data_IF_840331297581
#
_entry.id   IF_840331297581
#
_cell.length_a   1.000
_cell.length_b   1.000
_cell.length_c   1.000
_cell.angle_alpha   90.00
_cell.angle_beta   90.00
_cell.angle_gamma   90.00
#
_symmetry.space_group_name_H-M   'P 1'
#
loop_
_entity.id
_entity.type
_entity.pdbx_description
1 polymer ?
#
# COMPACT_ATOMS: atom_id res chain seq x y z
N UNK A 1 11.69 22.06 0.42
CA UNK A 1 10.55 20.97 0.80
C UNK A 1 9.12 20.80 -0.15
N UNK A 2 8.02 19.69 -0.34
CA UNK A 2 7.51 19.14 -0.54
C UNK A 2 6.65 19.80 0.07
N UNK A 3 5.50 20.89 -0.41
CA UNK A 3 4.39 21.49 -0.10
C UNK A 3 3.14 20.26 0.08
N UNK A 4 2.32 20.32 1.19
CA UNK A 4 0.93 19.78 1.19
C UNK A 4 0.36 19.96 0.23
N UNK A 5 -0.60 18.83 -0.33
CA UNK A 5 -1.23 18.99 -1.39
C UNK A 5 -3.14 18.12 -1.34
N UNK A 6 -4.09 18.89 -1.81
CA UNK A 6 -5.07 18.03 -1.57
C UNK A 6 -5.31 17.70 -3.14
N UNK A 7 -6.54 16.67 -2.90
CA UNK A 7 -7.17 16.21 -4.32
C UNK A 7 -8.56 16.02 -3.80
N UNK A 8 -9.66 16.37 -4.63
CA UNK A 8 -10.67 15.98 -3.94
C UNK A 8 -11.91 15.35 -5.57
N UNK A 9 -12.02 14.37 -5.37
CA UNK A 9 -13.36 13.81 -6.36
C UNK A 9 -14.32 13.54 -5.95
N UNK A 10 -15.28 13.86 -6.76
CA UNK A 10 -17.27 13.50 -6.74
C UNK A 10 -17.30 12.06 -6.16
N UNK A 11 -17.74 11.79 -5.36
CA UNK A 11 -17.84 10.47 -4.36
C UNK A 11 -16.96 9.79 -3.42
N UNK A 12 -15.91 10.20 -3.45
CA UNK A 12 -14.85 10.14 -2.69
C UNK A 12 -14.44 11.39 -1.37
N UNK A 13 -14.54 10.75 -0.37
CA UNK A 13 -13.56 11.58 0.81
C UNK A 13 -12.47 12.59 -0.09
N UNK A 14 -12.19 13.86 0.61
CA UNK A 14 -11.16 14.77 0.64
C UNK A 14 -9.99 13.81 0.90
N UNK A 15 -8.37 13.88 0.27
CA UNK A 15 -7.52 13.24 0.22
C UNK A 15 -6.27 14.26 0.32
N UNK A 16 -5.78 14.62 1.22
CA UNK A 16 -4.64 15.10 1.69
C UNK A 16 -3.24 14.70 2.07
N UNK A 17 -2.35 14.84 0.94
CA UNK A 17 -1.27 14.13 1.58
C UNK A 17 -0.12 15.43 1.92
N UNK A 18 0.42 15.44 2.97
CA UNK A 18 1.88 15.79 3.70
C UNK A 18 3.34 14.96 3.62
N UNK A 19 3.90 15.04 2.06
CA UNK A 19 4.86 14.25 2.16
C UNK A 19 6.02 14.62 3.54
N UNK A 20 6.12 15.90 3.62
CA UNK A 20 7.16 16.50 4.72
C UNK A 20 6.85 16.25 5.95
N UNK A 21 5.80 15.48 6.62
CA UNK A 21 5.99 14.66 7.64
C UNK A 21 5.76 13.51 7.48
N UNK A 22 5.60 12.66 6.27
CA UNK A 22 5.32 11.31 5.90
C UNK A 22 3.84 11.00 6.23
N UNK A 23 2.52 11.87 6.05
CA UNK A 23 1.42 11.73 6.66
C UNK A 23 -0.09 11.88 5.42
N UNK A 24 -1.21 11.04 5.41
CA UNK A 24 -2.12 11.87 4.51
C UNK A 24 -3.31 11.78 5.71
N UNK A 25 -3.89 12.87 5.27
CA UNK A 25 -5.36 13.42 5.87
C UNK A 25 -6.63 12.94 5.08
N UNK A 26 -7.35 11.58 5.05
CA UNK A 26 -8.58 11.25 4.99
C UNK A 26 -9.59 10.53 5.29
N UNK A 27 -9.84 10.73 6.68
CA UNK A 27 -10.26 10.10 7.24
C UNK A 27 -9.29 8.82 8.28
N UNK A 28 -10.18 7.72 9.06
CA UNK A 28 -10.29 6.71 9.57
C UNK A 28 -10.16 5.38 8.91
N UNK A 29 -10.97 4.99 7.77
CA UNK A 29 -11.52 3.93 7.42
C UNK A 29 -10.61 3.76 5.81
N UNK A 30 -9.66 2.51 5.12
CA UNK A 30 -9.52 2.78 3.93
C UNK A 30 -10.46 2.57 2.60
N UNK A 31 -11.29 1.19 2.75
CA UNK A 31 -11.81 1.56 1.94
C UNK A 31 -12.20 2.48 1.31
N UNK A 32 -13.07 3.44 1.97
CA UNK A 32 -13.75 4.77 0.69
C UNK A 32 -12.21 5.61 -0.18
N UNK A 33 -11.22 4.95 0.23
CA UNK A 33 -9.75 5.61 -0.56
C UNK A 33 -9.36 4.73 -1.86
N UNK A 34 -10.08 3.23 -1.92
CA UNK A 34 -9.70 2.40 -3.57
C UNK A 34 -10.05 3.21 -4.70
N UNK A 35 -11.42 4.26 -4.45
CA UNK A 35 -11.47 5.04 -5.58
C UNK A 35 -10.37 6.14 -5.90
N UNK A 36 -9.80 6.05 -5.14
CA UNK A 36 -8.41 7.19 -5.64
C UNK A 36 -7.32 6.15 -6.03
N UNK A 37 -7.01 4.89 -5.91
CA UNK A 37 -6.55 3.73 -6.59
C UNK A 37 -6.96 3.32 -7.94
N UNK A 38 -8.23 3.99 -8.22
CA UNK A 38 -8.53 3.69 -9.89
C UNK A 38 -8.62 4.94 -10.75
N UNK A 39 -8.06 4.11 -12.15
CA UNK A 39 -7.76 5.45 -13.45
C UNK A 39 -6.30 6.36 -12.20
N UNK A 40 -5.86 6.91 -13.70
CA UNK A 40 -4.77 8.09 -13.54
C UNK A 40 -5.08 9.52 -12.49
N UNK A 41 -4.44 9.66 -11.94
CA UNK A 41 -4.25 10.78 -11.08
C UNK A 41 -3.44 11.90 -11.61
N UNK A 42 -4.49 12.88 -12.82
CA UNK A 42 -3.64 14.41 -13.41
C UNK A 42 -2.87 15.25 -12.14
N UNK A 43 -1.95 15.69 -12.48
CA UNK A 43 -1.22 16.57 -11.77
C UNK A 43 -1.96 17.63 -11.48
N UNK A 44 -2.94 18.07 -12.31
CA UNK A 44 -3.91 19.41 -12.60
C UNK A 44 -4.76 19.07 -11.70
N UNK A 45 -5.10 17.99 -10.84
CA UNK A 45 -6.07 17.46 -9.90
C UNK A 45 -5.58 18.03 -8.45
N UNK A 46 -4.28 18.15 -8.27
CA UNK A 46 -3.71 18.28 -7.14
C UNK A 46 -3.53 19.79 -6.95
N UNK A 47 -4.03 20.23 -5.31
CA UNK A 47 -4.14 21.74 -5.30
C UNK A 47 -3.39 22.01 -3.97
N UNK A 48 -2.45 22.54 -4.21
CA UNK A 48 -1.47 23.26 -3.35
C UNK A 48 -2.59 23.68 -1.97
N UNK A 49 -1.67 23.29 -0.61
CA UNK A 49 -2.73 23.94 0.61
C UNK A 49 -1.22 25.40 0.69
N UNK A 50 -2.07 26.16 1.61
CA UNK A 50 -1.92 27.10 2.04
C UNK A 50 -1.07 26.79 3.41
N UNK A 51 -0.17 27.76 4.13
CA UNK A 51 1.12 27.11 5.47
C UNK A 51 -0.18 26.88 6.06
N UNK A 52 -1.42 27.94 6.18
CA UNK A 52 -2.40 28.32 7.47
C UNK A 52 -3.00 26.49 7.68
N UNK A 53 -3.68 26.34 6.17
CA UNK A 53 -4.56 25.15 5.55
C UNK A 53 -3.57 23.93 5.97
N UNK A 54 -2.11 23.66 5.94
CA UNK A 54 -1.21 22.80 5.99
C UNK A 54 -1.03 22.77 7.75
N UNK A 55 -1.05 23.68 8.35
CA UNK A 55 -1.04 23.65 10.01
C UNK A 55 -2.34 23.30 10.29
N UNK A 56 -2.97 23.41 10.05
CA UNK A 56 -4.83 23.07 10.37
C UNK A 56 -4.92 21.64 10.47
N UNK A 57 -4.03 21.12 9.67
CA UNK A 57 -4.13 19.48 8.99
C UNK A 57 -2.92 18.86 10.36
N UNK A 58 -2.04 19.26 10.66
CA UNK A 58 -1.09 18.80 11.93
C UNK A 58 -1.63 18.70 12.74
N UNK A 59 -2.24 20.00 13.50
CA UNK A 59 -2.61 20.29 14.78
C UNK A 59 -3.79 19.36 14.81
N UNK A 60 -4.40 18.83 13.89
CA UNK A 60 -5.62 18.11 14.05
C UNK A 60 -5.30 16.39 14.59
N UNK A 61 -3.98 16.60 14.54
CA UNK A 61 -3.44 14.89 14.74
C UNK A 61 -4.50 13.95 14.10
N UNK A 62 -5.21 14.09 13.00
CA UNK A 62 -5.60 13.39 12.64
C UNK A 62 -4.93 12.33 10.89
N UNK A 63 -3.87 12.94 10.96
CA UNK A 63 -3.11 12.46 10.38
C UNK A 63 -2.63 10.93 10.16
N UNK A 64 -2.56 9.93 9.39
CA UNK A 64 -1.98 8.83 9.52
C UNK A 64 -0.89 8.45 8.45
N UNK A 65 0.29 7.62 8.76
CA UNK A 65 1.56 7.37 7.63
C UNK A 65 1.19 7.37 6.70
N UNK A 66 1.75 7.99 5.54
CA UNK A 66 2.04 7.59 4.09
C UNK A 66 2.26 5.78 3.69
N UNK A 67 2.94 4.96 4.35
CA UNK A 67 3.56 3.70 4.41
C UNK A 67 1.79 3.22 4.09
N UNK A 68 0.83 3.57 4.82
CA UNK A 68 -0.53 2.92 5.07
C UNK A 68 -1.07 3.28 3.59
N UNK A 69 -1.11 4.49 3.49
CA UNK A 69 -1.59 4.87 2.13
C UNK A 69 -0.77 4.12 0.73
N UNK A 70 -0.16 4.01 0.39
CA UNK A 70 1.14 3.47 -0.39
C UNK A 70 0.68 1.62 -0.38
N UNK A 71 0.64 1.28 0.85
CA UNK A 71 -0.31 0.29 1.11
C UNK A 71 -1.48 -0.33 0.25
N UNK A 72 -1.92 0.94 0.93
CA UNK A 72 -3.36 0.36 -0.26
C UNK A 72 -3.62 0.43 -1.71
N UNK A 73 -3.03 1.28 -1.90
CA UNK A 73 -2.69 1.87 -3.48
C UNK A 73 -2.03 0.38 -4.21
N UNK A 74 -0.96 -0.55 -3.80
CA UNK A 74 -0.63 -1.40 -4.01
C UNK A 74 -1.44 -2.56 -4.12
N UNK A 75 -1.74 -2.67 -3.02
CA UNK A 75 -3.37 -3.47 -2.65
C UNK A 75 -4.29 -3.77 -3.49
N UNK A 76 -4.76 -1.95 -4.33
CA UNK A 76 -5.67 -1.94 -4.88
C UNK A 76 -5.50 -2.02 -6.49
N UNK A 77 -3.88 -1.70 -6.94
CA UNK A 77 -4.02 -1.98 -8.42
C UNK A 77 -2.86 -3.22 -8.63
N UNK A 78 -2.89 -3.96 -7.27
CA UNK A 78 -2.09 -5.80 -7.72
C UNK A 78 -2.86 -6.53 -8.46
N UNK A 79 -3.95 -6.78 -8.47
CA UNK A 79 -5.22 -7.52 -9.03
C UNK A 79 -4.55 -8.95 -9.13
N UNK A 80 -4.33 -9.56 -8.37
CA UNK A 80 -3.72 -10.72 -7.97
C UNK A 80 -2.87 -11.99 -9.06
N UNK A 81 -2.79 -11.23 -10.04
CA UNK A 81 -2.33 -11.75 -11.27
C UNK A 81 -0.58 -12.03 -11.35
N UNK A 82 0.33 -11.38 -10.46
CA UNK A 82 1.66 -11.19 -10.27
C UNK A 82 1.62 -10.32 -9.14
N UNK A 83 3.47 -11.15 -8.95
CA UNK A 83 3.69 -9.83 -8.22
C UNK A 83 4.80 -8.85 -8.48
N UNK A 84 4.71 -7.43 -7.54
CA UNK A 84 5.66 -6.90 -8.43
C UNK A 84 7.36 -7.03 -8.74
N UNK A 85 7.92 -6.37 -9.88
CA UNK A 85 8.90 -6.33 -11.08
C UNK A 85 9.83 -6.55 -9.59
N UNK A 86 10.58 -7.48 -9.54
CA UNK A 86 11.62 -7.56 -8.48
C UNK A 86 11.69 -8.66 -7.80
N UNK A 87 10.33 -8.96 -7.56
CA UNK A 87 9.66 -10.86 -6.51
C UNK A 87 9.71 -11.46 -7.54
N UNK A 88 9.99 -12.49 -6.84
CA UNK A 88 9.92 -13.80 -7.98
C UNK A 88 8.74 -14.71 -7.56
N UNK A 89 7.51 -14.73 -8.33
CA UNK A 89 6.36 -15.28 -8.52
C UNK A 89 6.46 -16.97 -8.18
N UNK A 90 7.90 -17.50 -7.83
CA UNK A 90 8.18 -19.05 -7.51
C UNK A 90 9.06 -18.88 -6.53
N UNK A 91 9.21 -17.51 -6.11
CA UNK A 91 10.16 -17.70 -4.37
C UNK A 91 9.28 -17.92 -3.60
N UNK A 92 9.73 -18.05 -2.19
CA UNK A 92 10.11 -18.36 -1.10
C UNK A 92 9.58 -16.87 -0.39
N UNK A 93 8.59 -16.55 0.37
CA UNK A 93 8.60 -15.39 0.65
C UNK A 93 8.03 -15.44 2.41
N UNK A 94 8.18 -14.31 3.31
CA UNK A 94 8.13 -14.44 4.86
C UNK A 94 8.24 -12.87 5.18
N UNK A 95 7.05 -12.99 6.29
CA UNK A 95 6.78 -11.31 7.24
C UNK A 95 8.48 -10.86 7.73
N UNK A 96 8.84 -9.50 7.80
CA UNK A 96 10.26 -9.46 8.73
C UNK A 96 9.42 -9.21 10.00
N UNK A 97 8.29 -8.52 10.13
CA UNK A 97 7.75 -8.65 11.74
C UNK A 97 6.10 -8.60 11.01
N UNK A 98 5.51 -8.67 12.10
CA UNK A 98 3.77 -8.43 12.83
C UNK A 98 2.93 -7.20 11.88
N UNK A 99 2.43 -7.24 10.89
CA UNK A 99 1.88 -6.24 10.55
C UNK A 99 1.09 -5.79 11.07
N UNK A 100 0.46 -4.20 10.95
CA UNK A 100 -1.08 -3.92 11.06
C UNK A 100 -2.42 -4.83 10.14
N UNK A 101 -2.96 -5.34 11.03
CA UNK A 101 -4.18 -6.12 10.36
C UNK A 101 -4.94 -5.33 10.26
N UNK A 102 -5.32 -4.34 8.91
CA UNK A 102 -6.94 -3.64 8.72
C UNK A 102 -8.27 -4.44 8.47
N UNK A 103 -8.71 -4.10 9.43
CA UNK A 103 -10.18 -5.23 9.89
C UNK A 103 -11.03 -5.06 8.67
N UNK A 104 -10.85 -4.46 7.42
CA UNK A 104 -11.48 -3.91 6.64
C UNK A 104 -11.35 -5.27 5.41
N UNK A 105 -9.73 -5.77 5.64
CA UNK A 105 -9.23 -7.27 5.24
C UNK A 105 -9.39 -8.25 5.88
N UNK A 106 -10.21 -9.07 6.20
CA UNK A 106 -10.35 -10.09 7.25
C UNK A 106 -9.37 -11.52 6.41
N UNK A 107 -9.16 -11.65 5.46
CA UNK A 107 -8.44 -12.37 4.97
C UNK A 107 -6.73 -12.43 5.48
N UNK A 108 -6.18 -10.90 5.74
CA UNK A 108 -5.24 -11.03 6.04
C UNK A 108 -4.49 -10.94 7.25
N UNK A 109 -5.33 -11.44 8.24
CA UNK A 109 -5.01 -12.13 9.32
C UNK A 109 -4.01 -13.17 9.55
N UNK A 110 -4.96 -13.98 8.39
CA UNK A 110 -4.45 -15.85 8.26
C UNK A 110 -3.53 -15.73 7.50
N UNK A 111 -3.49 -14.87 5.97
CA UNK A 111 -2.03 -14.92 5.24
C UNK A 111 -0.91 -14.47 5.96
N UNK A 112 -0.83 -13.47 6.94
CA UNK A 112 0.17 -13.06 7.88
C UNK A 112 0.35 -14.20 8.96
N UNK A 113 -0.35 -14.97 9.19
CA UNK A 113 0.18 -16.07 10.45
C UNK A 113 1.02 -17.05 9.74
N UNK A 114 0.39 -17.53 8.51
CA UNK A 114 1.05 -18.67 7.75
C UNK A 114 2.60 -17.80 7.48
N UNK A 115 2.51 -16.51 6.98
CA UNK A 115 4.27 -15.94 6.45
C UNK A 115 5.02 -15.95 7.24
N UNK A 116 4.49 -15.51 8.93
CA UNK A 116 5.35 -15.51 9.77
C UNK A 116 5.86 -16.45 10.34
N UNK A 117 5.61 -18.15 10.04
CA UNK A 117 5.97 -19.29 10.17
C UNK A 117 8.11 -19.04 9.88
N UNK A 118 8.37 -18.93 8.33
CA UNK A 118 9.34 -18.75 8.13
C UNK A 118 8.94 -18.49 6.45
N UNK A 119 10.07 -18.66 5.69
CA UNK A 119 9.61 -18.35 4.08
C UNK A 119 8.78 -19.37 3.79
N UNK A 120 8.20 -19.34 2.90
CA UNK A 120 7.13 -20.51 2.02
C UNK A 120 6.97 -19.84 0.59
N UNK A 121 6.59 -20.84 -0.37
CA UNK A 121 6.02 -20.49 -1.43
C UNK A 121 4.44 -19.96 -1.18
N UNK A 122 4.02 -19.08 -1.97
CA UNK A 122 2.83 -18.54 -1.99
C UNK A 122 1.85 -19.23 -1.87
N UNK A 123 1.78 -20.18 -3.08
CA UNK A 123 0.70 -21.34 -3.06
C UNK A 123 0.47 -22.18 -1.88
N UNK A 124 1.55 -22.72 -0.93
CA UNK A 124 1.74 -22.93 0.41
C UNK A 124 1.47 -21.81 1.71
N UNK A 125 1.05 -20.78 1.36
CA UNK A 125 0.79 -19.82 2.15
C UNK A 125 -0.82 -19.50 2.09
N UNK A 126 -1.59 -19.09 0.80
CA UNK A 126 -2.41 -19.50 0.18
C UNK A 126 -3.16 -20.43 0.72
N UNK A 127 -2.55 -22.35 1.06
CA UNK A 127 -3.29 -23.05 1.30
C UNK A 127 -3.51 -22.83 2.57
N UNK A 128 -2.58 -22.81 3.72
CA UNK A 128 -2.36 -22.60 5.15
C UNK A 128 -3.92 -21.25 5.09
N UNK A 129 -3.71 -20.21 4.42
CA UNK A 129 -4.75 -19.06 5.04
C UNK A 129 -6.09 -19.20 4.58
N UNK A 130 -6.09 -20.62 3.64
CA UNK A 130 -7.63 -20.72 3.40
C UNK A 130 -7.89 -19.20 2.26
N UNK A 131 -6.58 -18.85 1.40
CA UNK A 131 -7.51 -18.28 0.38
C UNK A 131 -6.84 -18.24 -0.69
N UNK A 132 -6.63 -17.51 -1.57
CA UNK A 132 -6.29 -17.53 -3.42
C UNK A 132 -4.98 -17.36 -3.16
N UNK A 133 -4.56 -17.80 -4.55
CA UNK A 133 -3.13 -17.23 -4.74
C UNK A 133 -3.07 -15.73 -5.02
N UNK A 134 -3.99 -15.21 -5.66
CA UNK A 134 -4.33 -13.75 -5.77
C UNK A 134 -4.11 -12.49 -4.51
N UNK A 135 -5.26 -13.56 -4.01
CA UNK A 135 -5.35 -12.83 -2.05
C UNK A 135 -3.65 -12.52 -1.79
N UNK A 136 -3.12 -14.07 -1.77
CA UNK A 136 -1.60 -13.52 -0.92
C UNK A 136 -1.08 -12.84 -1.65
N UNK A 137 -0.80 -13.36 -3.43
CA UNK A 137 0.20 -12.16 -4.10
C UNK A 137 -0.49 -10.86 -4.14
N UNK A 138 -2.05 -10.20 -4.23
CA UNK A 138 -1.81 -8.82 -3.67
C UNK A 138 -1.04 -8.67 -1.72
N UNK A 139 -1.56 -9.55 -0.88
CA UNK A 139 -1.08 -9.25 0.22
C UNK A 139 -0.07 -8.65 0.10
N UNK A 140 1.54 -10.01 -0.57
CA UNK A 140 2.68 -9.76 -0.77
C UNK A 140 3.15 -8.59 -1.35
N UNK A 141 2.75 -8.25 -2.37
CA UNK A 141 2.83 -6.54 -3.30
C UNK A 141 2.34 -5.95 -2.54
N UNK A 142 1.63 -5.57 -1.42
CA UNK A 142 1.34 -4.10 -0.91
C UNK A 142 2.13 -4.08 0.72
N UNK A 143 2.35 -5.25 1.09
CA UNK A 143 3.43 -5.66 2.46
C UNK A 143 4.85 -4.98 1.96
N UNK A 144 5.38 -5.70 0.60
CA UNK A 144 6.51 -5.65 0.12
C UNK A 144 6.75 -4.32 0.01
N UNK A 145 5.94 -3.46 -0.38
CA UNK A 145 6.09 -1.83 -0.69
C UNK A 145 6.05 -0.91 0.26
N UNK A 146 6.15 -1.58 1.60
CA UNK A 146 6.28 -0.70 2.80
C UNK A 146 7.25 -1.30 3.15
N UNK A 147 8.06 -2.68 2.68
CA UNK A 147 9.28 -3.42 3.57
C UNK A 147 8.82 -4.34 4.36
N UNK A 148 7.78 -4.74 4.64
CA UNK A 148 7.32 -5.56 5.51
C UNK A 148 7.75 -7.63 5.11
N UNK A 149 7.75 -7.78 3.52
CA UNK A 149 8.40 -8.84 3.04
C UNK A 149 9.78 -9.05 2.73
N UNK A 150 10.07 -10.07 3.00
CA UNK A 150 11.25 -10.49 2.75
C UNK A 150 11.38 -11.99 1.39
N UNK A 151 11.94 -11.53 0.42
CA UNK A 151 11.80 -13.32 -0.24
C UNK A 151 13.32 -14.12 0.04
N UNK A 152 13.36 -15.27 0.00
CA UNK A 152 14.45 -15.59 0.39
C UNK A 152 15.64 -15.69 -0.55
N UNK A 153 15.50 -15.22 -1.51
CA UNK A 153 16.58 -14.88 -2.59
C UNK A 153 16.46 -13.61 -3.76
N UNK A 154 17.66 -12.78 -3.25
CA UNK A 154 17.55 -11.90 -4.58
C UNK A 154 17.22 -10.54 -3.12
N UNK A 155 17.00 -9.22 -3.42
CA UNK A 155 16.13 -8.44 -3.09
C UNK A 155 15.35 -7.19 -3.80
N UNK A 156 14.06 -6.76 -2.87
CA UNK A 156 13.02 -5.90 -3.23
C UNK A 156 13.34 -4.86 -2.87
N UNK A 157 13.71 -3.74 -3.46
CA UNK A 157 14.24 -2.25 -2.87
C UNK A 157 12.13 -1.96 -2.68
N UNK A 158 12.38 -1.36 -1.47
CA UNK A 158 10.72 -1.04 -1.03
C UNK A 158 11.07 0.55 -1.34
N UNK A 159 12.10 1.50 -1.68
CA UNK A 159 11.92 2.86 -1.68
C UNK A 159 10.90 3.14 -2.53
N UNK A 160 9.82 4.11 -2.17
CA UNK A 160 8.60 4.11 -2.23
C UNK A 160 8.91 5.13 -3.92
N UNK A 161 9.63 5.65 -4.01
CA UNK A 161 9.54 6.04 -5.60
C UNK A 161 10.03 4.68 -6.57
N UNK A 162 11.07 3.96 -6.32
CA UNK A 162 11.14 2.33 -6.85
C UNK A 162 9.59 1.62 -6.93
N UNK A 163 9.36 1.68 -6.25
CA UNK A 163 7.99 0.76 -5.79
C UNK A 163 6.56 1.40 -7.04
N UNK A 164 6.53 2.90 -6.96
CA UNK A 164 5.45 3.30 -7.71
C UNK A 164 5.93 3.51 -9.29
N UNK A 165 7.32 3.47 -9.41
CA UNK A 165 7.74 3.59 -11.12
C UNK A 165 7.62 2.05 -11.36
N UNK A 166 7.72 1.14 -10.49
CA UNK A 166 7.38 -0.28 -11.05
C UNK A 166 5.71 -0.58 -11.09
N UNK A 167 4.72 0.14 -10.36
CA UNK A 167 3.79 -0.21 -10.53
C UNK A 167 3.08 0.60 -11.78
N UNK A 168 3.35 1.43 -12.32
CA UNK A 168 3.53 2.30 -13.70
C UNK A 168 3.82 1.59 -14.60
N UNK A 169 5.17 0.77 -14.85
CA UNK A 169 5.54 -0.18 -15.54
C UNK A 169 4.37 -1.03 -15.89
N UNK A 170 3.75 -1.80 -14.82
CA UNK A 170 2.84 -2.59 -14.93
C UNK A 170 1.50 -2.36 -15.42
N UNK A 171 1.33 -1.25 -15.66
CA UNK A 171 -0.14 -0.75 -16.15
C UNK A 171 0.05 -0.17 -17.52
N UNK A 172 0.90 0.07 -18.18
CA UNK A 172 1.06 0.10 -19.68
C UNK A 172 1.18 -1.41 -20.55
#
# INVERSE_FOLDING_TARGET
MARAAKIERPGLPPLVIDAAQDRYYAGLTLKPLLGYCQGEIALTEWKSLTDAETEKFRSSNSGLPLSRLLWLYVLGTSNGLNVLPGLDLNGKFKLTKWPQIEREFPKHFRIATAMMKGFAPLQEVADAAGASLGDVADFVNAYAAIGFVQQETGSFNADRKAVLDRLRQRAG
#
